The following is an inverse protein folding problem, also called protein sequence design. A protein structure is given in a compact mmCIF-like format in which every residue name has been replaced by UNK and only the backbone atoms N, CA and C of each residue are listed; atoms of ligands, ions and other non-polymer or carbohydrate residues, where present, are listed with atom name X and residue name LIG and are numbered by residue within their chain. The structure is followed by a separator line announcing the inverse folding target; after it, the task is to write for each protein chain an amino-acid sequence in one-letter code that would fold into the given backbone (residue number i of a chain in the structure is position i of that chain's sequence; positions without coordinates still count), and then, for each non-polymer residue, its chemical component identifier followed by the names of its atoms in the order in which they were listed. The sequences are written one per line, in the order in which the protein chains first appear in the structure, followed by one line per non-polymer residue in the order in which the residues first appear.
data_IF_712779825959
#
_entry.id   IF_712779825959
#
_cell.length_a   1.000
_cell.length_b   1.000
_cell.length_c   1.000
_cell.angle_alpha   90.00
_cell.angle_beta   90.00
_cell.angle_gamma   90.00
#
_symmetry.space_group_name_H-M   'P 1'
#
loop_
_entity.id
_entity.type
_entity.pdbx_description
1 polymer ?
#
# COMPACT_ATOMS: atom_id res chain seq x y z
N UNK A 1 6.88 18.93 -2.33
CA UNK A 1 6.90 18.60 -3.90
C UNK A 1 7.98 19.58 -4.42
N UNK A 2 9.34 19.91 -3.87
CA UNK A 2 10.01 20.93 -4.97
C UNK A 2 10.93 20.39 -6.18
N UNK A 3 10.92 19.15 -5.86
CA UNK A 3 11.37 18.47 -7.36
C UNK A 3 11.04 18.67 -8.32
N UNK A 4 9.71 18.79 -9.03
CA UNK A 4 9.01 18.91 -10.30
C UNK A 4 9.73 19.98 -10.75
N UNK A 5 9.27 21.11 -9.80
CA UNK A 5 9.90 22.39 -10.33
C UNK A 5 11.11 23.00 -10.54
N UNK A 6 12.05 22.47 -9.95
CA UNK A 6 13.65 22.96 -10.49
C UNK A 6 13.80 21.94 -11.28
N UNK A 7 13.15 20.93 -11.98
CA UNK A 7 13.42 19.49 -12.98
C UNK A 7 13.11 21.09 -14.17
N UNK A 8 11.59 21.51 -14.11
CA UNK A 8 11.71 22.57 -15.28
C UNK A 8 12.05 23.41 -15.56
N UNK A 9 12.55 24.22 -14.10
CA UNK A 9 13.73 25.27 -14.41
C UNK A 9 14.77 25.18 -15.08
N UNK A 10 15.32 23.56 -14.46
CA UNK A 10 16.96 23.48 -15.41
C UNK A 10 16.64 23.59 -16.25
N UNK A 11 15.41 22.34 -17.58
CA UNK A 11 15.16 22.23 -18.46
C UNK A 11 15.60 23.66 -19.40
N UNK A 12 14.72 24.42 -19.13
CA UNK A 12 14.20 25.72 -19.84
C UNK A 12 15.70 26.31 -19.86
N UNK A 13 16.65 26.39 -18.33
CA UNK A 13 18.03 27.47 -18.55
C UNK A 13 18.87 26.52 -19.47
N UNK A 14 19.03 24.95 -19.40
CA UNK A 14 20.26 24.61 -20.54
C UNK A 14 19.42 24.34 -21.89
N UNK A 15 18.06 24.88 -22.23
CA UNK A 15 17.92 24.72 -24.00
C UNK A 15 18.20 26.58 -24.19
N UNK A 16 17.77 27.42 -23.30
CA UNK A 16 18.41 28.61 -22.90
C UNK A 16 19.75 28.60 -23.22
N UNK A 17 20.99 28.15 -22.69
CA UNK A 17 22.36 28.02 -22.14
C UNK A 17 23.41 27.57 -23.83
N UNK A 18 22.74 26.61 -24.44
CA UNK A 18 23.09 25.88 -25.68
C UNK A 18 22.18 26.63 -26.60
N UNK A 19 23.55 26.98 -27.25
CA UNK A 19 22.95 27.84 -28.85
C UNK A 19 22.65 26.97 -29.50
N UNK A 20 23.74 25.67 -29.97
CA UNK A 20 23.64 24.40 -31.02
C UNK A 20 22.50 23.96 -30.92
N UNK A 21 21.79 23.89 -32.48
CA UNK A 21 20.57 23.03 -32.98
C UNK A 21 20.73 22.04 -32.46
N UNK A 22 21.80 20.95 -32.47
CA UNK A 22 22.09 19.95 -32.18
C UNK A 22 22.30 19.37 -30.89
N UNK A 23 22.54 20.25 -29.86
CA UNK A 23 22.80 20.44 -28.84
C UNK A 23 21.52 20.47 -28.12
N UNK A 24 20.42 21.37 -28.43
CA UNK A 24 18.94 21.51 -28.01
C UNK A 24 18.09 20.38 -28.07
N UNK A 25 18.42 19.67 -28.97
CA UNK A 25 17.39 18.49 -30.18
C UNK A 25 18.24 17.23 -28.49
N UNK A 26 19.33 17.11 -28.78
CA UNK A 26 19.86 15.84 -27.41
C UNK A 26 19.36 15.98 -25.94
N UNK A 27 19.74 17.80 -25.39
CA UNK A 27 18.74 17.90 -24.52
C UNK A 27 17.87 17.57 -24.22
N UNK A 28 16.84 17.98 -25.18
CA UNK A 28 15.08 18.01 -24.85
C UNK A 28 15.05 16.40 -24.85
N UNK A 29 15.70 15.41 -26.13
CA UNK A 29 15.72 14.08 -26.15
C UNK A 29 15.42 13.73 -24.57
N UNK A 30 16.85 14.05 -24.16
CA UNK A 30 17.17 13.20 -22.99
C UNK A 30 16.35 13.69 -21.28
N UNK A 31 15.87 14.81 -21.87
CA UNK A 31 14.82 15.33 -20.78
C UNK A 31 13.32 14.37 -21.05
N UNK A 32 13.05 14.13 -22.28
CA UNK A 32 11.79 13.40 -22.53
C UNK A 32 11.91 11.78 -21.98
N UNK A 33 13.24 11.60 -22.69
CA UNK A 33 13.53 9.88 -22.07
C UNK A 33 13.45 10.22 -20.38
N UNK A 34 13.78 11.02 -19.83
CA UNK A 34 13.82 11.04 -18.03
C UNK A 34 12.22 11.04 -17.60
N UNK A 35 11.40 12.26 -18.42
CA UNK A 35 10.24 12.06 -17.76
C UNK A 35 9.39 11.15 -17.97
N UNK A 36 9.41 10.06 -18.83
CA UNK A 36 8.77 8.68 -19.49
C UNK A 36 9.22 8.12 -18.48
N UNK A 37 10.46 7.82 -17.89
CA UNK A 37 11.10 6.72 -16.81
C UNK A 37 10.55 7.12 -15.55
N UNK A 38 10.38 8.70 -15.46
CA UNK A 38 10.35 9.26 -14.04
C UNK A 38 8.40 8.52 -14.10
N UNK A 39 7.56 9.01 -14.79
CA UNK A 39 6.32 8.47 -14.94
C UNK A 39 6.28 7.42 -14.38
N UNK A 40 6.64 6.32 -15.49
CA UNK A 40 6.35 5.07 -15.40
C UNK A 40 7.29 5.05 -14.04
N UNK A 41 7.90 5.24 -13.52
CA UNK A 41 8.43 4.67 -11.67
C UNK A 41 7.47 5.05 -10.88
N UNK A 42 6.56 5.86 -10.99
CA UNK A 42 6.08 6.50 -10.46
C UNK A 42 4.35 5.62 -10.38
N UNK A 43 4.19 5.35 -11.81
CA UNK A 43 2.88 4.40 -11.71
C UNK A 43 2.79 3.10 -11.58
N UNK A 44 4.31 2.07 -11.31
CA UNK A 44 4.91 0.89 -11.07
C UNK A 44 5.07 0.91 -9.55
N UNK A 45 4.90 2.34 -8.86
CA UNK A 45 5.72 2.23 -7.49
C UNK A 45 4.93 1.46 -6.79
N UNK A 46 5.52 0.33 -5.88
CA UNK A 46 4.50 -0.31 -5.04
C UNK A 46 3.74 -1.27 -5.12
N UNK A 47 3.85 -1.49 -7.21
CA UNK A 47 3.18 -2.67 -7.26
C UNK A 47 3.69 -4.51 -7.55
N UNK A 48 3.10 -5.47 -7.03
CA UNK A 48 3.64 -6.60 -6.47
C UNK A 48 3.22 -7.66 -7.50
N UNK A 49 4.01 -8.79 -7.82
CA UNK A 49 3.62 -9.90 -8.12
C UNK A 49 4.03 -10.93 -7.45
N UNK A 50 3.25 -11.50 -6.93
CA UNK A 50 3.81 -12.76 -6.81
C UNK A 50 3.37 -14.18 -6.60
N UNK A 51 4.22 -14.94 -7.21
CA UNK A 51 3.97 -16.48 -7.54
C UNK A 51 3.00 -17.03 -6.13
N UNK A 52 2.41 -18.26 -6.58
CA UNK A 52 1.91 -19.08 -5.19
C UNK A 52 3.11 -19.36 -3.96
N UNK A 53 2.63 -18.90 -2.77
CA UNK A 53 3.62 -19.21 -1.59
C UNK A 53 4.88 -18.14 -1.62
N UNK A 54 4.74 -17.29 -2.57
CA UNK A 54 5.67 -16.23 -2.42
C UNK A 54 4.94 -14.87 -1.16
N UNK A 55 6.04 -14.19 -0.69
CA UNK A 55 5.99 -12.88 0.02
C UNK A 55 6.61 -11.65 -0.17
N UNK A 56 6.25 -11.19 0.22
CA UNK A 56 7.02 -9.32 0.75
C UNK A 56 6.46 -8.77 2.11
N UNK A 57 7.50 -8.40 2.34
CA UNK A 57 7.61 -7.91 3.39
C UNK A 57 7.77 -6.01 3.83
N UNK A 58 6.67 -5.48 3.63
CA UNK A 58 5.97 -3.86 4.00
C UNK A 58 6.84 -3.38 5.43
N UNK A 59 7.79 -2.71 5.67
CA UNK A 59 7.59 -1.70 6.83
C UNK A 59 7.35 -0.80 7.10
N UNK A 60 6.78 -1.14 8.67
CA UNK A 60 5.87 0.29 8.98
C UNK A 60 6.52 1.21 10.13
N UNK A 61 7.00 2.44 10.30
CA UNK A 61 7.53 3.74 10.88
C UNK A 61 6.81 4.34 11.31
N UNK A 62 6.51 4.18 12.60
CA UNK A 62 5.48 5.19 13.10
C UNK A 62 5.92 6.38 13.57
N UNK A 63 5.31 7.38 13.29
CA UNK A 63 5.84 8.53 13.83
C UNK A 63 5.52 9.00 15.04
N UNK A 64 6.09 8.12 16.14
CA UNK A 64 5.71 8.35 17.86
C UNK A 64 6.02 10.42 17.99
N UNK A 65 7.37 10.78 17.31
CA UNK A 65 7.38 11.58 17.87
C UNK A 65 6.34 13.07 17.44
N UNK A 66 5.14 12.47 16.97
CA UNK A 66 4.02 13.34 16.47
C UNK A 66 2.95 13.25 17.71
N UNK A 67 2.08 14.54 18.13
CA UNK A 67 0.55 13.31 19.55
C UNK A 67 0.17 12.92 18.70
N UNK A 68 -0.24 13.34 17.34
CA UNK A 68 -0.99 12.30 16.63
C UNK A 68 -0.39 11.62 15.38
N UNK A 69 -0.19 10.55 15.68
CA UNK A 69 0.39 9.53 14.70
C UNK A 69 -0.38 8.33 13.86
N UNK A 70 -0.46 8.36 13.00
CA UNK A 70 -0.80 7.09 12.34
C UNK A 70 -0.03 6.52 11.08
N UNK A 71 -0.68 5.07 11.20
CA UNK A 71 0.18 4.40 9.95
C UNK A 71 -0.78 3.74 9.16
N UNK A 72 -1.44 3.80 8.16
CA UNK A 72 -1.96 3.41 7.16
C UNK A 72 -1.32 2.18 6.02
N UNK A 73 -2.06 0.75 5.79
CA UNK A 73 -1.41 0.26 4.30
C UNK A 73 -2.62 0.36 3.67
N UNK A 74 -2.26 0.63 2.71
CA UNK A 74 -3.19 1.23 1.18
C UNK A 74 -3.23 -0.12 0.31
N UNK A 75 -4.21 -1.08 0.19
CA UNK A 75 -4.24 -2.06 -0.73
C UNK A 75 -4.74 -2.27 -1.53
N UNK A 76 -3.97 -2.19 -3.21
CA UNK A 76 -4.68 -2.45 -4.18
C UNK A 76 -4.97 -3.77 -5.20
N UNK A 77 -6.02 -4.55 -4.75
CA UNK A 77 -5.79 -5.99 -5.86
C UNK A 77 -6.51 -5.84 -6.77
N UNK A 78 -5.88 -5.99 -8.22
CA UNK A 78 -6.08 -6.19 -9.71
C UNK A 78 -6.73 -7.33 -9.88
N UNK A 79 -7.10 -8.43 -8.93
CA UNK A 79 -7.40 -9.37 -9.40
C UNK A 79 -7.91 -9.82 -7.79
N UNK A 80 -9.15 -11.21 -8.21
CA UNK A 80 -9.11 -11.90 -6.77
C UNK A 80 -8.53 -12.93 -6.14
N UNK A 81 -7.20 -13.26 -6.61
CA UNK A 81 -6.30 -13.92 -5.65
C UNK A 81 -6.22 -13.79 -4.30
N UNK A 82 -6.39 -14.94 -3.18
CA UNK A 82 -6.43 -15.05 -2.17
C UNK A 82 -5.17 -14.67 -1.98
N UNK A 83 -4.37 -13.14 -0.90
CA UNK A 83 -3.54 -12.91 -0.45
C UNK A 83 -3.77 -13.37 0.73
N UNK A 84 -2.76 -13.46 1.89
CA UNK A 84 -2.44 -13.42 3.53
C UNK A 84 -1.72 -11.87 3.87
N UNK A 85 -2.73 -11.53 4.98
CA UNK A 85 -2.06 -10.10 5.72
C UNK A 85 -1.17 -10.88 7.23
N UNK A 86 -0.03 -10.80 6.78
CA UNK A 86 -0.08 -11.08 8.36
C UNK A 86 1.23 -10.00 9.13
N UNK A 87 1.55 -9.84 10.57
CA UNK A 87 2.66 -9.14 11.34
C UNK A 87 1.31 -7.86 12.00
N UNK A 88 0.04 -7.99 12.37
CA UNK A 88 -0.79 -7.77 13.05
C UNK A 88 -1.52 -8.57 13.82
N UNK A 89 -2.15 -7.81 15.71
CA UNK A 89 -3.14 -8.80 15.80
C UNK A 89 -4.43 -9.09 15.78
N UNK A 90 -4.89 -7.43 15.14
CA UNK A 90 -5.90 -6.46 14.81
C UNK A 90 -5.66 -5.93 13.50
N UNK A 91 -6.86 -6.22 12.67
CA UNK A 91 -6.83 -5.72 11.08
C UNK A 91 -8.33 -5.24 11.19
N UNK A 92 -8.31 -3.80 10.91
CA UNK A 92 -9.80 -3.25 10.73
C UNK A 92 -9.54 -2.16 9.13
N UNK A 93 -10.39 -2.29 8.67
CA UNK A 93 -10.31 -1.62 7.39
C UNK A 93 -10.32 -0.02 8.25
N UNK A 94 -9.71 1.19 7.66
CA UNK A 94 -9.91 2.74 8.04
C UNK A 94 -11.33 3.01 8.18
N UNK A 95 -11.76 3.42 9.31
CA UNK A 95 -12.97 3.86 9.15
C UNK A 95 -14.15 2.36 9.32
N UNK A 96 -13.85 1.50 9.27
CA UNK A 96 -14.78 0.77 9.56
C UNK A 96 -15.02 0.08 10.82
N UNK A 97 -16.12 -0.75 10.95
CA UNK A 97 -16.78 -1.06 11.95
C UNK A 97 -16.17 -2.58 12.49
N UNK A 98 -15.85 -3.57 11.78
CA UNK A 98 -15.58 -4.62 11.60
C UNK A 98 -14.24 -4.85 12.29
N UNK A 99 -13.89 -5.40 13.35
CA UNK A 99 -12.29 -5.83 13.38
C UNK A 99 -12.01 -7.19 13.73
N UNK A 100 -11.00 -7.40 12.75
CA UNK A 100 -10.34 -8.89 12.30
C UNK A 100 -9.44 -9.30 13.79
N UNK A 101 -9.61 -10.30 14.66
CA UNK A 101 -8.80 -9.91 15.68
C UNK A 101 -8.47 -11.37 15.78
N UNK A 102 -7.24 -11.83 15.33
CA UNK A 102 -5.93 -12.69 14.81
C UNK A 102 -6.37 -13.57 15.98
N UNK A 103 -5.14 -13.30 17.00
CA UNK A 103 -5.25 -13.95 18.60
C UNK A 103 -6.30 -14.39 19.26
N UNK A 104 -7.29 -13.70 18.67
CA UNK A 104 -8.97 -14.49 19.43
C UNK A 104 -9.70 -15.34 17.96
N UNK A 105 -9.24 -15.50 17.18
CA UNK A 105 -10.02 -15.97 15.81
C UNK A 105 -10.82 -15.82 15.72
N UNK A 106 -11.72 -14.46 15.87
CA UNK A 106 -12.91 -13.89 16.03
C UNK A 106 -12.97 -12.27 15.05
N UNK A 107 -14.46 -12.18 14.56
CA UNK A 107 -14.62 -10.93 13.98
C UNK A 107 -15.38 -10.58 14.92
N UNK A 108 -15.09 -8.82 15.16
CA UNK A 108 -16.16 -8.02 16.08
C UNK A 108 -16.52 -6.71 15.13
N UNK A 109 -17.70 -6.73 15.58
CA UNK A 109 -18.22 -5.78 15.07
C UNK A 109 -18.64 -4.43 16.14
N UNK A 110 -18.08 -3.21 15.86
CA UNK A 110 -18.18 -2.08 17.33
C UNK A 110 -19.56 -1.46 16.78
N UNK A 111 -19.85 -0.50 17.79
CA UNK A 111 -21.03 0.03 17.68
C UNK A 111 -22.42 -0.21 17.25
N UNK A 112 -22.46 -1.80 17.76
CA UNK A 112 -23.69 -2.32 17.62
C UNK A 112 -24.68 -1.79 19.00
N UNK A 113 -26.52 -1.65 18.15
CA UNK A 113 -27.39 -0.78 19.14
C UNK A 113 -27.84 -1.41 20.46
N UNK A 114 -27.49 -2.54 20.49
CA UNK A 114 -27.86 -3.25 21.42
C UNK A 114 -27.08 -3.61 22.32
N UNK A 115 -25.21 -3.59 22.03
CA UNK A 115 -24.12 -3.71 22.60
C UNK A 115 -23.06 -3.05 22.39
N UNK A 116 -22.51 -2.35 23.17
CA UNK A 116 -20.98 -2.22 22.52
C UNK A 116 -20.25 -3.04 21.36
N UNK A 117 -20.51 -3.65 21.28
CA UNK A 117 -19.83 -5.03 20.60
C UNK A 117 -20.60 -6.15 20.30
N UNK A 118 -20.21 -6.65 18.60
CA UNK A 118 -20.94 -8.27 18.40
C UNK A 118 -19.71 -8.60 17.98
N UNK A 119 -19.89 -10.08 18.31
CA UNK A 119 -19.03 -10.97 17.54
C UNK A 119 -20.07 -11.25 16.16
N UNK A 120 -19.05 -11.60 15.13
CA UNK A 120 -20.02 -12.29 13.90
C UNK A 120 -18.86 -13.43 13.47
N UNK A 121 -19.58 -14.29 12.76
CA UNK A 121 -19.56 -15.12 12.36
C UNK A 121 -17.97 -15.24 11.23
N UNK A 122 -16.86 -15.90 10.84
CA UNK A 122 -15.44 -15.79 10.34
C UNK A 122 -15.83 -16.59 9.00
N UNK A 123 -16.86 -15.59 8.41
CA UNK A 123 -17.38 -15.85 6.92
C UNK A 123 -17.86 -14.57 6.08
N UNK A 124 -16.92 -13.57 6.24
CA UNK A 124 -16.96 -12.56 5.71
C UNK A 124 -16.76 -12.50 4.06
N UNK A 125 -17.30 -12.04 3.13
CA UNK A 125 -17.28 -12.08 1.88
C UNK A 125 -15.70 -11.71 1.23
N UNK A 126 -15.05 -10.73 2.11
CA UNK A 126 -13.76 -10.52 1.09
C UNK A 126 -12.62 -10.57 2.10
N UNK A 127 -12.65 -10.97 3.37
CA UNK A 127 -11.99 -11.08 4.51
C UNK A 127 -12.10 -11.72 5.39
N UNK A 128 -11.00 -12.81 5.98
CA UNK A 128 -11.53 -14.52 6.62
C UNK A 128 -10.04 -13.88 7.57
N UNK A 129 -10.22 -14.10 9.08
CA UNK A 129 -9.31 -14.60 9.99
C UNK A 129 -8.51 -15.71 9.74
N UNK A 130 -7.23 -15.78 10.11
CA UNK A 130 -6.65 -16.77 9.82
C UNK A 130 -5.78 -17.18 11.29
N UNK A 131 -4.90 -18.27 11.20
CA UNK A 131 -4.10 -18.53 12.24
C UNK A 131 -2.84 -17.43 12.23
N UNK A 132 -2.21 -16.46 11.81
CA UNK A 132 -1.32 -16.03 12.09
C UNK A 132 -1.79 -13.84 11.36
N UNK A 133 -3.10 -13.98 10.42
CA UNK A 133 -3.51 -13.18 10.07
C UNK A 133 -4.50 -12.84 9.70
N UNK A 134 -5.28 -12.31 8.36
CA UNK A 134 -6.52 -12.47 7.85
C UNK A 134 -6.03 -12.56 6.18
N UNK A 135 -7.05 -13.54 5.74
CA UNK A 135 -6.93 -13.92 4.37
C UNK A 135 -7.59 -12.59 3.22
N UNK A 136 -7.28 -12.36 2.44
CA UNK A 136 -8.04 -10.98 1.31
C UNK A 136 -8.29 -11.36 0.07
N UNK A 137 -9.70 -11.28 -0.21
CA UNK A 137 -9.95 -11.82 -1.55
C UNK A 137 -10.37 -10.85 -2.47
N UNK A 138 -10.98 -10.00 -1.93
CA UNK A 138 -11.39 -8.28 -2.50
C UNK A 138 -10.80 -8.28 -3.59
N UNK A 139 -11.66 -7.57 -5.25
CA UNK A 139 -10.97 -6.61 -6.26
C UNK A 139 -10.60 -5.08 -6.13
N UNK A 140 -10.06 -4.34 -6.14
CA UNK A 140 -10.11 -3.22 -5.64
C UNK A 140 -9.30 -2.51 -4.74
N UNK A 141 -9.54 -1.10 -4.06
CA UNK A 141 -8.76 -0.56 -3.14
C UNK A 141 -9.37 -0.99 -2.14
N UNK A 142 -8.44 -1.19 -0.55
CA UNK A 142 -8.97 -0.78 0.95
C UNK A 142 -7.88 -0.63 1.71
N UNK A 143 -7.93 0.37 2.43
CA UNK A 143 -6.92 0.57 3.45
C UNK A 143 -7.14 0.37 4.25
N UNK A 144 -6.28 -0.26 5.25
CA UNK A 144 -5.89 -0.41 6.56
C UNK A 144 -5.19 0.39 7.76
N UNK A 145 -5.84 0.33 8.62
CA UNK A 145 -5.71 1.16 10.28
C UNK A 145 -4.17 0.21 10.24
N UNK A 146 -3.08 0.45 10.63
CA UNK A 146 -2.17 -0.51 10.75
C UNK A 146 -1.30 0.45 11.90
N UNK A 147 -1.73 1.15 12.39
CA UNK A 147 -1.03 2.58 13.44
C UNK A 147 -0.54 1.22 14.73
N UNK A 148 0.67 1.58 15.04
CA UNK A 148 1.33 1.04 16.00
C UNK A 148 2.06 1.60 17.03
N UNK A 149 3.03 1.61 18.13
CA UNK A 149 3.84 2.21 18.89
C UNK A 149 5.41 1.80 18.55
N UNK A 150 5.49 0.77 17.75
CA UNK A 150 6.13 0.21 17.25
C UNK A 150 6.90 -0.16 16.28
N UNK A 151 8.41 0.03 15.69
CA UNK A 151 8.15 -0.46 13.75
C UNK A 151 8.13 -1.84 13.96
N UNK A 152 7.22 -2.24 12.91
CA UNK A 152 7.08 -3.60 12.91
C UNK A 152 7.15 -3.70 10.99
N UNK A 153 6.48 -5.21 10.25
CA UNK A 153 6.91 -5.08 9.56
C UNK A 153 5.49 -6.48 9.01
N UNK A 154 4.70 -5.95 7.83
CA UNK A 154 3.89 -6.36 7.84
C UNK A 154 4.38 -6.99 6.46
N UNK A 155 3.73 -8.42 6.36
CA UNK A 155 4.06 -9.85 5.34
C UNK A 155 2.67 -9.71 4.91
N UNK A 156 2.68 -9.97 3.03
CA UNK A 156 2.04 -10.01 2.51
C UNK A 156 2.21 -11.20 1.57
N UNK A 157 1.42 -12.51 1.67
CA UNK A 157 1.87 -13.65 1.22
C UNK A 157 1.32 -13.96 0.23
N UNK A 158 1.36 -14.37 -0.95
CA UNK A 158 0.18 -15.41 -2.09
C UNK A 158 0.02 -16.77 -1.18
N UNK A 159 -1.80 -17.05 -0.84
CA UNK A 159 -1.78 -18.06 -0.65
C UNK A 159 -3.11 -19.22 -1.53
N UNK A 160 -2.83 -17.97 -2.42
CA UNK A 160 -3.74 -18.80 -4.15
C UNK A 160 -3.02 -19.93 -4.74
N UNK A 161 -3.32 -20.15 -5.92
CA UNK A 161 -3.06 -21.19 -6.64
C UNK A 161 -2.63 -20.58 -8.44
N UNK A 162 -2.88 -19.09 -8.02
CA UNK A 162 -1.95 -18.54 -9.70
C UNK A 162 -1.62 -17.05 -8.98
N UNK A 163 -0.70 -16.43 -10.02
CA UNK A 163 0.20 -14.69 -9.67
C UNK A 163 -0.99 -14.37 -8.98
N UNK A 164 -0.60 -13.84 -8.07
CA UNK A 164 -1.57 -12.45 -7.20
C UNK A 164 -0.84 -11.10 -7.87
N UNK A 165 -1.50 -9.99 -8.50
CA UNK A 165 -1.08 -8.83 -8.61
C UNK A 165 -2.07 -8.04 -8.12
N UNK A 166 -0.96 -6.93 -7.72
CA UNK A 166 -1.55 -5.95 -6.17
C UNK A 166 -0.60 -4.78 -5.57
N UNK A 167 -1.32 -3.69 -5.78
CA UNK A 167 -0.14 -2.46 -4.95
C UNK A 167 -0.25 -2.26 -3.79
N UNK A 168 1.07 -2.16 -2.78
CA UNK A 168 0.98 -2.07 -1.64
C UNK A 168 1.61 -0.98 -0.99
N UNK A 169 1.35 -0.01 -0.30
CA UNK A 169 2.46 0.85 0.26
C UNK A 169 1.92 0.85 1.97
N UNK A 170 2.85 1.47 2.91
CA UNK A 170 2.36 1.83 3.89
C UNK A 170 2.56 3.73 4.00
N UNK A 171 1.68 4.18 4.44
CA UNK A 171 1.94 5.74 4.87
C UNK A 171 1.92 6.23 6.33
N UNK A 172 2.96 6.61 6.58
CA UNK A 172 3.48 7.18 8.13
C UNK A 172 3.23 8.10 8.06
N UNK A 173 2.06 9.09 8.72
CA UNK A 173 1.89 10.13 9.60
C UNK A 173 2.30 10.37 10.62
#
# INVERSE_FOLDING_TARGET
MITPLIFIISLVLLLRRFKSKRSRKIIGFLYASFAVWFVYSFLTYGSYTLQPGQSVQLRVYPNTDQLEYSSELILEKKDDQKIKLSGMTVWSEQFGDVLFEVEGQKVVKIGDTENASKELPNNQQDIQVVEDGIEVTYQGEKVFDVTNNKKFTITITNVGDKPAHFKARVVDR
#
